data_IF_498776668218
#
_entry.id   IF_498776668218
#
_cell.length_a   1.000
_cell.length_b   1.000
_cell.length_c   1.000
_cell.angle_alpha   90.00
_cell.angle_beta   90.00
_cell.angle_gamma   90.00
#
_symmetry.space_group_name_H-M   'P 1'
#
loop_
_entity.id
_entity.type
_entity.pdbx_description
1 polymer ?
#
# COMPACT_ATOMS: atom_id res chain seq x y z
N UNK A 1 -19.65 -10.95 12.09
CA UNK A 1 -18.77 -10.92 12.87
C UNK A 1 -19.39 -10.58 14.29
N UNK A 2 -18.79 -10.93 15.33
CA UNK A 2 -19.65 -10.44 16.41
C UNK A 2 -19.83 -9.00 16.92
N UNK A 3 -20.57 -8.28 17.58
CA UNK A 3 -20.59 -7.15 17.82
C UNK A 3 -19.98 -6.82 18.66
N UNK A 4 -19.42 -7.63 19.91
CA UNK A 4 -18.14 -6.85 20.64
C UNK A 4 -16.86 -6.69 19.88
N UNK A 5 -16.74 -8.11 18.49
CA UNK A 5 -15.50 -7.62 17.54
C UNK A 5 -15.63 -6.13 17.44
N UNK A 6 -16.72 -5.37 16.69
CA UNK A 6 -16.92 -4.31 15.56
C UNK A 6 -16.64 -3.02 17.22
N UNK A 7 -17.06 -3.18 18.75
CA UNK A 7 -17.32 -2.20 19.80
C UNK A 7 -15.06 -2.21 19.81
N UNK A 8 -15.03 -3.05 20.15
CA UNK A 8 -13.35 -3.14 20.22
C UNK A 8 -12.35 -2.67 19.20
N UNK A 9 -13.03 -2.96 17.98
CA UNK A 9 -11.81 -2.10 16.96
C UNK A 9 -12.38 -0.64 16.67
N UNK A 10 -13.69 -0.31 17.01
CA UNK A 10 -14.14 1.02 16.91
C UNK A 10 -13.11 1.59 18.05
N UNK A 11 -13.35 1.17 19.76
CA UNK A 11 -12.11 2.31 20.65
C UNK A 11 -10.94 1.73 20.07
N UNK A 12 -10.51 0.68 19.44
CA UNK A 12 -9.05 1.01 18.93
C UNK A 12 -8.90 1.84 17.98
N UNK A 13 -9.78 2.24 17.55
CA UNK A 13 -9.74 3.13 15.74
C UNK A 13 -10.23 4.67 16.37
N UNK A 14 -10.64 4.55 17.96
CA UNK A 14 -10.93 6.37 18.43
C UNK A 14 -10.03 6.05 19.63
N UNK A 15 -9.02 5.80 19.68
CA UNK A 15 -7.56 5.73 20.83
C UNK A 15 -7.51 6.96 20.89
N UNK A 16 -7.08 7.36 21.95
CA UNK A 16 -6.85 8.89 21.81
C UNK A 16 -4.64 8.74 21.69
N UNK A 17 -4.22 9.97 20.94
CA UNK A 17 -3.30 9.26 20.55
C UNK A 17 -2.39 10.20 21.48
N UNK A 18 -1.14 10.30 22.34
CA UNK A 18 -0.31 10.95 23.15
C UNK A 18 0.66 12.15 22.56
N UNK A 19 1.11 11.37 21.37
CA UNK A 19 2.24 12.29 20.65
C UNK A 19 2.19 12.06 19.00
N UNK A 20 2.44 13.42 18.53
CA UNK A 20 1.97 12.94 16.88
C UNK A 20 2.63 12.07 16.27
N UNK A 21 2.53 10.99 15.04
CA UNK A 21 3.31 10.44 14.67
C UNK A 21 4.65 11.03 14.13
N UNK A 22 5.58 10.15 14.38
CA UNK A 22 6.96 10.59 13.98
C UNK A 22 7.41 9.90 12.25
N UNK A 23 8.09 10.87 11.74
CA UNK A 23 8.81 10.56 10.52
C UNK A 23 9.41 8.89 10.57
N UNK A 24 10.09 8.66 11.40
CA UNK A 24 10.72 7.48 12.09
C UNK A 24 9.87 6.13 11.99
N UNK A 25 8.58 6.63 12.78
CA UNK A 25 7.74 5.75 12.97
C UNK A 25 7.01 5.41 11.99
N UNK A 26 7.04 6.24 10.82
CA UNK A 26 5.87 6.05 9.79
C UNK A 26 6.53 5.07 8.51
N UNK A 27 7.75 5.63 8.47
CA UNK A 27 8.62 4.84 7.53
C UNK A 27 8.48 3.37 7.87
N UNK A 28 8.95 3.38 8.96
CA UNK A 28 9.13 2.06 9.86
C UNK A 28 7.82 0.93 9.51
N UNK A 29 6.38 1.73 9.84
CA UNK A 29 5.65 1.02 9.38
C UNK A 29 5.18 0.60 7.64
N UNK A 30 5.32 1.65 7.39
CA UNK A 30 5.70 1.25 5.68
C UNK A 30 6.68 0.45 4.73
N UNK A 31 7.73 0.50 5.34
CA UNK A 31 8.75 -0.61 4.95
C UNK A 31 8.65 -2.05 5.99
N UNK A 32 7.87 -1.63 6.90
CA UNK A 32 7.73 -3.73 7.26
C UNK A 32 6.13 -4.12 7.09
N UNK A 33 4.93 -3.24 7.14
CA UNK A 33 3.78 -3.40 6.56
C UNK A 33 3.08 -3.24 5.59
N UNK A 34 4.13 -2.24 5.06
CA UNK A 34 3.50 -1.45 3.34
C UNK A 34 2.06 -0.58 3.68
N UNK A 35 1.54 -0.14 5.15
CA UNK A 35 0.28 -0.06 5.14
C UNK A 35 0.18 0.75 6.83
N UNK A 36 0.02 1.82 6.76
CA UNK A 36 -0.27 2.62 8.23
C UNK A 36 -1.58 2.14 8.88
N UNK A 37 -1.65 1.72 9.68
CA UNK A 37 -2.30 0.97 10.63
C UNK A 37 -2.56 1.87 12.16
N UNK A 38 -3.68 2.09 12.70
CA UNK A 38 -3.59 2.49 14.25
C UNK A 38 -4.79 3.54 14.36
N UNK A 39 -4.74 3.96 15.72
CA UNK A 39 -5.96 5.40 15.65
C UNK A 39 -5.63 6.29 14.56
N UNK A 40 -7.42 6.29 14.58
CA UNK A 40 -7.47 7.39 13.40
C UNK A 40 -6.80 9.15 13.11
N UNK A 41 -6.48 9.48 14.44
CA UNK A 41 -5.83 10.62 14.57
C UNK A 41 -4.30 10.44 14.64
N UNK A 42 -3.91 9.38 14.90
CA UNK A 42 -2.56 8.83 13.88
C UNK A 42 -2.44 8.61 12.52
N UNK A 43 -3.30 8.08 11.69
CA UNK A 43 -2.90 7.56 10.90
C UNK A 43 -2.95 8.18 9.65
N UNK A 44 -4.25 8.95 9.25
CA UNK A 44 -4.27 10.43 8.77
C UNK A 44 -3.14 11.55 8.85
N UNK A 45 -2.71 12.21 10.44
CA UNK A 45 -0.87 12.66 10.51
C UNK A 45 0.23 11.26 9.76
N UNK A 46 -0.12 10.43 10.07
CA UNK A 46 1.13 9.32 9.50
C UNK A 46 1.54 9.70 7.66
N UNK A 47 0.05 9.57 7.55
CA UNK A 47 -0.10 9.88 5.80
C UNK A 47 0.44 10.81 5.03
N UNK A 48 -0.42 11.84 6.02
CA UNK A 48 0.31 13.74 5.44
C UNK A 48 1.56 13.70 5.93
N UNK A 49 2.37 12.97 6.81
CA UNK A 49 3.68 13.02 6.80
C UNK A 49 4.76 12.43 6.14
N UNK A 50 4.03 10.99 5.22
CA UNK A 50 4.88 10.10 4.54
C UNK A 50 4.86 10.89 3.14
N UNK A 51 3.06 11.29 3.20
CA UNK A 51 3.10 12.51 1.50
C UNK A 51 4.36 13.13 1.22
N UNK A 52 4.38 14.33 2.19
CA UNK A 52 5.24 15.17 2.02
C UNK A 52 6.99 14.76 2.44
N UNK A 53 7.60 13.81 3.20
CA UNK A 53 8.52 13.25 3.08
C UNK A 53 8.96 12.66 1.62
N UNK A 54 7.91 11.58 1.13
CA UNK A 54 7.89 11.27 -0.24
C UNK A 54 8.13 12.51 -1.33
N UNK A 55 7.37 13.57 -1.51
CA UNK A 55 7.66 14.62 -2.50
C UNK A 55 8.84 15.24 -2.39
N UNK A 56 8.92 15.54 -1.06
CA UNK A 56 10.47 16.29 -0.64
C UNK A 56 11.64 15.37 -1.37
N UNK A 57 11.81 14.01 -0.76
CA UNK A 57 13.06 13.05 -1.53
C UNK A 57 12.88 12.85 -2.85
N UNK A 58 11.81 12.71 -3.23
CA UNK A 58 11.62 12.73 -4.99
C UNK A 58 12.54 13.87 -5.52
N UNK A 59 12.01 15.10 -5.30
CA UNK A 59 12.70 16.33 -5.58
C UNK A 59 14.20 16.57 -5.31
N UNK A 60 14.60 15.88 -4.19
CA UNK A 60 15.79 16.28 -4.31
C UNK A 60 16.77 15.02 -4.91
N UNK A 61 16.27 13.78 -5.09
CA UNK A 61 16.99 12.40 -5.48
C UNK A 61 16.72 12.31 -7.01
N UNK A 62 15.48 12.71 -7.83
CA UNK A 62 15.47 13.04 -9.62
C UNK A 62 15.74 14.27 -10.24
N UNK A 63 16.45 14.16 -11.01
CA UNK A 63 16.70 15.34 -12.30
C UNK A 63 15.42 15.99 -12.36
N UNK A 64 14.49 16.82 -11.95
CA UNK A 64 13.27 17.56 -12.33
C UNK A 64 13.74 18.87 -12.57
N UNK A 65 12.97 19.48 -13.63
CA UNK A 65 12.88 20.72 -14.05
C UNK A 65 12.26 21.60 -12.74
N UNK A 66 12.27 23.14 -12.66
CA UNK A 66 11.59 23.57 -12.06
C UNK A 66 10.03 24.12 -12.02
N UNK A 67 9.25 23.83 -12.97
CA UNK A 67 7.77 23.17 -13.80
C UNK A 67 7.83 21.74 -12.75
N UNK A 68 7.92 20.88 -12.70
CA UNK A 68 8.12 19.65 -12.57
C UNK A 68 8.24 19.26 -10.89
N UNK A 69 9.22 19.80 -10.54
CA UNK A 69 9.30 20.20 -8.57
C UNK A 69 7.58 21.29 -8.59
N UNK A 70 7.46 21.96 -9.13
CA UNK A 70 6.39 22.99 -9.00
C UNK A 70 4.70 22.22 -8.44
N UNK A 71 4.78 21.47 -10.00
CA UNK A 71 3.58 20.11 -10.01
C UNK A 71 4.02 19.17 -9.16
N UNK A 72 4.77 18.51 -8.79
CA UNK A 72 5.09 17.23 -6.89
C UNK A 72 4.51 18.44 -6.17
N UNK A 73 5.04 19.73 -6.02
CA UNK A 73 4.28 19.96 -4.73
C UNK A 73 2.61 20.12 -4.56
N UNK A 74 2.19 20.69 -5.82
CA UNK A 74 0.72 21.04 -6.20
C UNK A 74 0.30 19.59 -5.89
N UNK A 75 0.62 18.05 -6.40
CA UNK A 75 0.35 17.17 -5.66
C UNK A 75 0.43 17.00 -4.54
N UNK A 76 1.45 17.27 -3.87
CA UNK A 76 1.33 17.46 -1.84
C UNK A 76 0.50 18.00 -1.77
N UNK A 77 0.15 19.23 -2.26
CA UNK A 77 -0.86 19.76 -1.42
C UNK A 77 -2.26 19.35 -1.07
N UNK A 78 -2.41 18.72 -3.04
CA UNK A 78 -3.59 18.08 -3.53
C UNK A 78 -4.31 17.27 -2.85
N UNK A 79 -3.15 15.91 -2.04
CA UNK A 79 -2.75 15.15 -1.33
C UNK A 79 -3.30 15.53 0.28
N UNK A 80 -2.66 16.01 0.64
CA UNK A 80 -2.67 17.02 1.70
C UNK A 80 -3.70 17.41 2.41
N UNK A 81 -4.67 18.10 1.78
CA UNK A 81 -6.17 18.83 1.30
C UNK A 81 -6.95 17.25 1.36
N UNK A 82 -7.04 16.66 0.52
CA UNK A 82 -7.74 15.73 0.61
C UNK A 82 -8.06 14.66 1.66
N UNK A 83 -6.51 14.20 2.26
CA UNK A 83 -6.59 13.02 3.71
C UNK A 83 -6.79 13.87 4.63
N UNK A 84 -6.92 16.03 5.02
CA UNK A 84 -6.69 16.24 5.64
C UNK A 84 -8.92 16.16 5.89
N UNK A 85 -9.31 15.93 4.81
CA UNK A 85 -11.01 16.31 4.62
C UNK A 85 -11.41 14.85 4.93
N UNK A 86 -10.65 13.80 4.52
CA UNK A 86 -11.29 12.56 4.72
C UNK A 86 -10.99 12.06 6.34
N UNK A 87 -9.68 12.39 7.22
CA UNK A 87 -9.68 12.58 8.53
C UNK A 87 -10.78 13.02 9.26
N UNK A 88 -11.29 14.25 8.74
CA UNK A 88 -12.68 14.85 9.58
C UNK A 88 -13.75 13.89 9.09
N UNK A 89 -14.10 13.78 7.92
CA UNK A 89 -15.56 12.52 7.57
C UNK A 89 -14.99 11.61 8.45
N UNK A 90 -13.66 10.54 8.31
CA UNK A 90 -13.81 9.34 9.12
C UNK A 90 -14.18 9.38 10.67
N UNK A 91 -13.38 10.66 11.05
CA UNK A 91 -13.81 10.83 12.98
C UNK A 91 -15.13 10.80 13.49
N UNK A 92 -15.38 11.89 12.47
CA UNK A 92 -17.25 12.02 12.65
C UNK A 92 -17.76 10.60 12.51
N UNK A 93 -17.98 9.86 11.12
CA UNK A 93 -18.23 8.47 11.14
C UNK A 93 -18.15 7.60 12.13
N UNK A 94 -16.89 7.36 12.33
CA UNK A 94 -16.39 6.35 13.76
C UNK A 94 -16.80 6.87 15.35
N UNK A 95 -17.17 8.41 15.13
CA UNK A 95 -17.81 8.24 16.98
C UNK A 95 -18.95 8.23 16.92
N UNK A 96 -19.73 8.76 15.66
CA UNK A 96 -21.77 8.19 15.40
C UNK A 96 -21.50 6.42 15.68
N UNK A 97 -20.89 5.72 14.83
CA UNK A 97 -20.52 4.57 15.06
C UNK A 97 -20.64 3.78 16.60
N UNK A 98 -19.49 4.47 17.08
CA UNK A 98 -18.77 3.90 18.66
C UNK A 98 -20.41 4.18 19.24
N UNK A 99 -20.51 6.06 19.56
CA UNK A 99 -21.84 6.07 20.20
C UNK A 99 -23.19 5.41 20.05
N UNK A 100 -23.23 4.92 18.44
CA UNK A 100 -24.64 3.90 18.63
C UNK A 100 -24.74 2.70 19.29
N UNK A 101 -23.13 2.00 18.99
CA UNK A 101 -22.99 1.02 19.64
C UNK A 101 -23.01 0.59 21.03
N UNK A 102 -22.28 1.87 21.66
CA UNK A 102 -22.49 2.00 23.11
C UNK A 102 -23.89 1.71 23.84
N UNK A 103 -24.58 2.93 23.36
CA UNK A 103 -26.04 2.93 23.29
C UNK A 103 -27.08 2.42 23.00
N UNK A 104 -26.65 1.07 22.21
CA UNK A 104 -27.04 0.62 21.83
C UNK A 104 -28.81 0.80 20.66
N UNK A 105 -28.53 2.01 19.88
CA UNK A 105 -29.09 2.72 18.83
C UNK A 105 -28.50 2.56 17.19
N UNK A 106 -28.46 1.23 17.28
CA UNK A 106 -28.00 0.66 15.95
C UNK A 106 -29.12 -0.13 15.54
N UNK A 107 -29.07 -0.37 13.63
CA UNK A 107 -29.28 -1.22 13.16
C UNK A 107 -28.58 -2.24 12.13
N UNK A 108 -28.94 -3.37 12.45
CA UNK A 108 -27.92 -4.47 11.65
C UNK A 108 -28.63 -4.95 10.52
N UNK A 109 -28.95 -4.79 9.43
CA UNK A 109 -29.65 -5.13 8.29
C UNK A 109 -28.74 -5.28 6.76
N UNK A 110 -28.90 -6.23 6.18
CA UNK A 110 -27.82 -6.96 5.16
C UNK A 110 -26.33 -6.94 5.28
N UNK A 111 -26.07 -6.89 6.01
CA UNK A 111 -24.29 -7.18 6.24
C UNK A 111 -23.52 -5.77 6.70
N UNK A 112 -24.82 -4.66 6.81
CA UNK A 112 -24.46 -3.43 7.25
C UNK A 112 -25.02 -3.38 9.00
N UNK A 113 -24.12 -2.17 9.30
CA UNK A 113 -24.73 -1.79 10.55
C UNK A 113 -24.66 -0.28 10.34
N UNK A 114 -25.81 0.40 10.95
CA UNK A 114 -26.15 1.81 10.68
C UNK A 114 -26.69 2.28 12.26
N UNK A 115 -26.28 3.64 12.15
CA UNK A 115 -26.03 4.51 12.87
C UNK A 115 -26.89 6.11 12.63
N UNK A 116 -27.72 6.88 13.23
CA UNK A 116 -27.65 8.00 13.00
C UNK A 116 -26.73 8.93 12.41
N UNK A 117 -26.55 9.46 11.27
CA UNK A 117 -25.70 9.75 10.52
C UNK A 117 -24.38 9.22 9.86
N UNK A 118 -24.06 7.71 10.48
CA UNK A 118 -22.98 7.04 9.74
C UNK A 118 -23.51 5.66 9.73
N UNK A 119 -22.70 4.81 8.66
CA UNK A 119 -23.34 3.50 8.33
C UNK A 119 -21.90 2.52 7.95
N UNK A 120 -21.25 1.33 8.52
CA UNK A 120 -20.39 0.35 8.28
C UNK A 120 -20.64 -1.11 7.21
N UNK A 121 -19.94 -1.19 6.37
CA UNK A 121 -20.05 -2.81 6.05
C UNK A 121 -19.20 -3.77 7.41
N UNK A 122 -20.31 -4.81 7.58
CA UNK A 122 -19.88 -5.54 9.02
C UNK A 122 -19.10 -6.88 8.00
N UNK A 123 -20.10 -7.31 6.77
CA UNK A 123 -20.11 -8.96 6.27
C UNK A 123 -18.85 -8.81 5.58
N UNK A 124 -17.83 -7.88 5.46
CA UNK A 124 -16.85 -7.94 4.28
C UNK A 124 -15.56 -8.83 4.92
N UNK A 125 -14.09 -9.16 4.45
CA UNK A 125 -13.12 -9.42 4.88
C UNK A 125 -12.51 -8.51 6.13
N UNK A 126 -12.75 -7.22 5.74
CA UNK A 126 -12.38 -6.32 6.70
C UNK A 126 -13.46 -5.36 6.62
N UNK A 127 -14.41 -5.25 7.81
CA UNK A 127 -15.18 -4.40 7.99
C UNK A 127 -14.47 -2.62 7.37
N UNK A 128 -15.79 -2.17 7.04
CA UNK A 128 -14.66 -0.72 6.73
C UNK A 128 -16.11 0.41 6.06
N UNK A 129 -15.89 1.55 6.18
CA UNK A 129 -16.68 2.70 6.19
C UNK A 129 -16.16 3.60 4.69
N UNK A 130 -17.10 4.02 3.85
CA UNK A 130 -17.28 4.70 2.77
C UNK A 130 -17.13 6.05 3.01
N UNK A 131 -16.12 6.99 2.68
CA UNK A 131 -15.93 7.77 2.34
C UNK A 131 -16.66 8.76 0.72
N UNK A 132 -17.43 9.68 0.99
CA UNK A 132 -18.07 9.96 0.06
C UNK A 132 -17.69 11.33 -0.25
N UNK A 133 -17.59 11.64 -1.46
CA UNK A 133 -17.74 13.02 -2.01
C UNK A 133 -16.46 13.85 -1.94
N UNK A 134 -15.10 13.27 -1.81
CA UNK A 134 -14.07 13.38 -0.91
C UNK A 134 -12.90 13.01 -2.24
N UNK A 135 -13.00 14.35 -2.96
CA UNK A 135 -11.64 13.97 -4.29
C UNK A 135 -10.86 15.14 -5.18
N UNK A 136 -10.01 15.00 -5.39
CA UNK A 136 -9.04 16.23 -6.37
C UNK A 136 -8.64 15.89 -7.62
N UNK A 137 -8.19 16.82 -7.88
CA UNK A 137 -6.98 16.38 -9.35
C UNK A 137 -5.92 17.14 -9.24
N UNK A 138 -4.67 16.68 -9.46
CA UNK A 138 -3.85 16.85 -9.23
C UNK A 138 -2.41 16.61 -10.78
N UNK A 139 -1.62 17.40 -11.29
CA UNK A 139 -0.64 16.51 -12.03
C UNK A 139 0.97 16.33 -11.38
N UNK A 140 0.91 14.73 -11.57
CA UNK A 140 2.51 14.00 -11.30
C UNK A 140 3.22 14.19 -12.47
N UNK A 141 4.45 14.34 -12.30
CA UNK A 141 5.21 14.64 -12.85
C UNK A 141 6.25 13.30 -13.20
N UNK A 142 6.66 13.10 -14.74
CA UNK A 142 7.55 11.95 -15.40
C UNK A 142 8.78 12.32 -14.23
N UNK A 143 8.63 11.64 -13.30
CA UNK A 143 9.74 10.94 -12.03
C UNK A 143 10.96 10.43 -12.66
N UNK A 144 10.23 9.23 -13.14
CA UNK A 144 11.19 8.06 -13.77
C UNK A 144 12.61 8.57 -15.69
N UNK A 145 11.54 9.18 -16.19
CA UNK A 145 12.38 10.08 -17.52
C UNK A 145 12.39 8.49 -18.45
N UNK A 146 11.91 7.59 -18.08
CA UNK A 146 12.53 6.36 -19.19
C UNK A 146 11.56 5.94 -20.82
N UNK A 147 12.54 5.89 -21.32
CA UNK A 147 12.22 5.63 -22.68
C UNK A 147 10.77 4.89 -22.87
N UNK A 148 10.14 4.72 -23.83
CA UNK A 148 8.66 4.67 -23.57
C UNK A 148 8.64 3.07 -23.39
N UNK A 149 9.30 2.36 -24.21
CA UNK A 149 9.28 0.51 -23.99
C UNK A 149 9.82 0.62 -22.72
N UNK A 150 10.90 1.07 -22.00
CA UNK A 150 10.74 0.50 -20.75
C UNK A 150 9.43 1.18 -19.69
N UNK A 151 9.17 2.04 -19.63
CA UNK A 151 8.11 2.47 -19.18
C UNK A 151 6.70 1.50 -19.45
N UNK A 152 6.58 1.10 -20.42
CA UNK A 152 5.14 -0.04 -20.80
C UNK A 152 5.72 -1.21 -19.78
N UNK A 153 7.02 -1.46 -19.85
CA UNK A 153 6.98 -2.86 -19.36
C UNK A 153 6.45 -2.94 -18.43
N UNK A 154 6.97 -1.71 -17.09
CA UNK A 154 6.56 -1.71 -15.76
C UNK A 154 4.99 -1.19 -15.45
N UNK A 155 4.29 -1.18 -16.67
CA UNK A 155 2.41 -0.24 -16.87
C UNK A 155 1.87 -2.09 -17.03
N UNK A 156 2.85 -2.41 -17.46
CA UNK A 156 2.01 -3.77 -17.97
C UNK A 156 1.89 -5.11 -17.03
N UNK A 157 2.86 -4.96 -15.79
CA UNK A 157 2.99 -5.31 -15.00
C UNK A 157 2.01 -5.10 -13.89
N UNK A 158 2.01 -3.70 -13.28
CA UNK A 158 0.81 -3.37 -12.81
C UNK A 158 -0.49 -3.40 -12.99
N UNK A 159 -0.77 -3.82 -15.03
CA UNK A 159 -2.14 -3.69 -15.47
C UNK A 159 -2.53 -5.76 -15.22
N UNK A 160 -1.54 -6.57 -15.14
CA UNK A 160 -1.35 -7.61 -14.48
C UNK A 160 -1.65 -7.76 -13.02
N UNK A 161 -1.53 -7.24 -12.54
CA UNK A 161 -1.94 -7.21 -10.69
C UNK A 161 -3.13 -5.83 -10.41
N UNK A 162 -2.70 -5.14 -9.60
CA UNK A 162 -3.64 -4.14 -8.48
C UNK A 162 -4.44 -3.43 -9.34
N UNK A 163 -4.32 -2.73 -11.08
CA UNK A 163 -4.61 -2.13 -11.88
C UNK A 163 -5.94 -2.50 -12.11
N UNK A 164 -7.12 -1.95 -12.26
CA UNK A 164 -8.27 -2.35 -12.46
C UNK A 164 -8.97 -1.80 -13.66
N UNK A 165 -10.34 -2.53 -14.17
CA UNK A 165 -10.21 -2.11 -15.31
C UNK A 165 -11.71 -1.69 -15.54
N UNK A 166 -12.36 -1.35 -14.57
CA UNK A 166 -13.42 -0.49 -14.19
C UNK A 166 -14.24 0.66 -15.09
N UNK A 167 -13.20 1.17 -15.48
CA UNK A 167 -13.66 2.46 -16.63
C UNK A 167 -12.45 2.66 -17.46
N UNK A 168 -12.52 4.13 -18.27
CA UNK A 168 -11.88 4.06 -19.60
C UNK A 168 -10.37 4.26 -19.41
N UNK A 169 -9.82 4.59 -17.79
CA UNK A 169 -8.73 5.20 -17.81
C UNK A 169 -7.71 4.18 -16.41
N UNK A 170 -6.93 3.80 -16.73
CA UNK A 170 -5.71 2.86 -15.95
C UNK A 170 -6.07 3.68 -14.20
N UNK A 171 -6.73 3.05 -13.34
CA UNK A 171 -6.91 3.48 -11.94
C UNK A 171 -7.00 2.04 -10.87
N UNK A 172 -6.49 2.55 -10.15
CA UNK A 172 -5.89 1.35 -8.49
C UNK A 172 -6.60 2.18 -7.26
N UNK A 173 -6.89 1.36 -6.53
CA UNK A 173 -7.56 1.64 -5.17
C UNK A 173 -6.76 1.02 -4.31
N UNK A 174 -5.85 1.33 -3.30
CA UNK A 174 -4.73 1.29 -2.05
C UNK A 174 -4.58 1.80 -0.98
N UNK A 175 -4.44 1.14 -0.23
CA UNK A 175 -4.36 1.70 1.13
C UNK A 175 -2.71 1.73 1.83
N UNK A 176 -2.45 1.46 0.59
CA UNK A 176 -0.49 1.23 1.05
C UNK A 176 0.12 2.76 0.15
N UNK A 177 0.38 3.48 1.37
CA UNK A 177 0.91 5.27 0.91
C UNK A 177 2.07 4.70 -0.08
N UNK A 178 3.07 3.78 -0.11
CA UNK A 178 4.03 3.37 -1.33
C UNK A 178 3.73 3.13 -2.60
N UNK A 179 2.45 2.54 -2.77
CA UNK A 179 1.67 2.14 -3.82
C UNK A 179 1.61 3.10 -4.72
N UNK A 180 0.89 3.83 -4.10
CA UNK A 180 0.63 5.11 -4.76
C UNK A 180 1.36 5.88 -5.64
N UNK A 181 2.78 6.03 -4.58
CA UNK A 181 3.87 6.98 -5.84
C UNK A 181 4.62 5.82 -6.74
N UNK A 182 4.37 4.51 -6.37
CA UNK A 182 5.17 3.88 -7.27
C UNK A 182 4.22 3.31 -8.63
N UNK A 183 2.79 3.44 -8.46
CA UNK A 183 1.89 3.29 -9.47
C UNK A 183 1.63 4.55 -10.51
N UNK A 184 1.41 5.95 -9.67
CA UNK A 184 1.50 6.81 -10.11
C UNK A 184 3.32 7.25 -11.08
N UNK A 185 4.13 7.16 -10.63
CA UNK A 185 4.67 7.22 -11.29
C UNK A 185 5.40 6.51 -12.51
N UNK A 186 4.69 5.23 -12.79
CA UNK A 186 4.23 4.59 -14.27
C UNK A 186 3.42 4.87 -15.03
N UNK A 187 2.40 5.62 -14.50
CA UNK A 187 1.08 6.45 -14.83
C UNK A 187 1.13 8.13 -14.49
N UNK A 188 2.11 8.70 -14.90
CA UNK A 188 2.19 10.00 -14.92
C UNK A 188 1.48 10.80 -15.62
N UNK A 189 1.60 12.37 -14.96
CA UNK A 189 0.64 13.19 -15.92
C UNK A 189 -0.83 13.68 -14.64
N UNK A 190 -1.78 13.73 -15.20
CA UNK A 190 -3.01 14.69 -14.81
C UNK A 190 -3.56 12.94 -14.23
N UNK A 191 -4.00 13.23 -12.27
CA UNK A 191 -4.14 12.04 -11.80
C UNK A 191 -5.56 12.71 -11.41
N UNK A 192 -6.60 11.81 -10.99
CA UNK A 192 -7.81 12.24 -10.55
C UNK A 192 -8.05 11.41 -8.66
N UNK A 193 -7.76 11.50 -7.60
CA UNK A 193 -7.90 10.83 -6.57
C UNK A 193 -9.05 11.15 -5.60
N UNK A 194 -9.48 10.16 -5.50
CA UNK A 194 -10.92 10.56 -4.38
C UNK A 194 -10.40 9.13 -3.31
N UNK A 195 -11.09 9.63 -1.95
CA UNK A 195 -10.98 8.97 -0.76
C UNK A 195 -11.97 7.92 -1.21
N UNK A 196 -11.54 6.50 -0.94
CA UNK A 196 -12.24 5.84 -1.38
C UNK A 196 -12.99 4.69 -0.10
N UNK A 197 -12.39 4.18 1.06
CA UNK A 197 -12.95 3.80 2.32
C UNK A 197 -11.48 3.58 3.34
N UNK A 198 -12.57 3.67 4.87
CA UNK A 198 -11.42 3.27 5.81
C UNK A 198 -11.70 1.95 6.37
N UNK A 199 -11.14 1.41 6.52
CA UNK A 199 -11.21 -0.02 7.00
C UNK A 199 -11.11 -0.21 8.25
N UNK A 200 -11.37 -0.69 8.91
CA UNK A 200 -11.25 -1.31 10.44
C UNK A 200 -10.59 -2.50 10.86
N UNK A 201 -9.65 -2.17 11.22
CA UNK A 201 -8.47 -3.43 11.32
C UNK A 201 -8.75 -3.82 12.94
N UNK A 202 -8.01 -4.61 13.20
CA UNK A 202 -7.81 -5.24 14.47
C UNK A 202 -6.38 -4.34 15.33
N UNK A 203 -5.99 -3.64 14.22
CA UNK A 203 -4.99 -2.45 15.00
C UNK A 203 -5.38 -0.79 14.98
N UNK A 204 -7.15 -0.75 14.71
CA UNK A 204 -7.37 0.52 14.71
C UNK A 204 -7.63 0.91 12.96
N UNK A 205 -8.03 1.74 12.51
CA UNK A 205 -7.98 1.95 10.94
C UNK A 205 -7.07 2.08 10.09
N UNK A 206 -6.83 1.73 8.67
CA UNK A 206 -6.29 2.15 7.72
C UNK A 206 -6.58 2.82 6.78
N UNK A 207 -6.54 3.67 5.86
CA UNK A 207 -7.45 4.85 4.77
C UNK A 207 -6.88 4.22 3.46
N UNK A 208 -7.55 3.86 2.92
CA UNK A 208 -7.63 3.69 1.10
C UNK A 208 -7.87 4.59 0.42
N UNK A 209 -7.45 5.18 -0.56
CA UNK A 209 -7.55 6.12 -2.10
C UNK A 209 -7.21 5.43 -3.20
N UNK A 210 -8.43 5.95 -3.82
CA UNK A 210 -8.71 5.66 -5.02
C UNK A 210 -8.46 6.43 -6.09
N UNK A 211 -6.96 6.15 -7.43
CA UNK A 211 -6.57 6.95 -7.91
C UNK A 211 -6.57 6.49 -9.70
N UNK A 212 -6.74 7.81 -10.33
CA UNK A 212 -7.24 7.61 -11.72
C UNK A 212 -6.44 8.17 -12.38
N UNK A 213 -5.53 7.90 -13.20
CA UNK A 213 -4.73 8.48 -14.32
C UNK A 213 -5.67 8.82 -15.70
N UNK A 214 -5.83 10.03 -15.82
CA UNK A 214 -6.42 10.82 -16.96
C UNK A 214 -5.67 10.76 -18.27
N UNK A 215 -4.27 11.13 -18.26
CA UNK A 215 -3.57 11.15 -18.99
C UNK A 215 -3.26 10.12 -19.78
N UNK A 216 -3.46 8.21 -19.22
CA UNK A 216 -3.51 7.45 -19.82
C UNK A 216 -4.58 6.34 -20.60
N UNK A 217 -4.40 5.58 -21.16
CA UNK A 217 -5.38 4.64 -21.43
C UNK A 217 -4.99 3.14 -21.47
N UNK A 218 -5.95 2.51 -20.83
CA UNK A 218 -6.13 1.10 -21.16
C UNK A 218 -5.65 0.58 -22.18
N UNK A 219 -4.75 -0.40 -22.44
CA UNK A 219 -4.02 -0.89 -23.40
C UNK A 219 -4.33 -2.50 -24.03
N UNK A 220 -4.57 -2.96 -22.81
CA UNK A 220 -4.91 -4.23 -22.82
C UNK A 220 -5.82 -4.69 -21.60
N UNK A 221 -6.20 -5.63 -21.97
CA UNK A 221 -7.23 -6.20 -20.87
C UNK A 221 -6.37 -7.01 -19.69
N UNK A 222 -6.94 -7.47 -18.57
CA UNK A 222 -6.21 -7.91 -17.74
C UNK A 222 -5.98 -9.86 -17.87
N UNK A 223 -7.04 -10.22 -18.25
CA UNK A 223 -5.86 -11.62 -18.77
C UNK A 223 -5.27 -11.36 -19.92
N UNK A 224 -5.15 -10.55 -21.05
CA UNK A 224 -3.76 -10.24 -21.72
C UNK A 224 -2.56 -9.96 -21.41
N UNK A 225 -2.81 -8.72 -20.23
CA UNK A 225 -1.70 -8.09 -19.34
C UNK A 225 -1.00 -9.57 -18.81
N UNK A 226 -1.86 -10.27 -18.41
CA UNK A 226 -1.23 -11.76 -17.35
C UNK A 226 -0.25 -12.46 -18.46
N UNK A 227 -0.83 -12.94 -19.63
CA UNK A 227 -0.32 -13.98 -20.91
C UNK A 227 1.12 -13.11 -20.80
N UNK A 228 0.89 -11.75 -21.51
CA UNK A 228 1.89 -11.23 -22.16
C UNK A 228 3.22 -11.11 -21.00
N UNK A 229 3.10 -10.97 -19.42
CA UNK A 229 4.41 -10.76 -18.57
C UNK A 229 4.82 -12.28 -18.57
N UNK A 230 4.02 -13.28 -18.42
CA UNK A 230 4.38 -14.66 -18.92
C UNK A 230 5.32 -14.65 -19.73
N UNK A 231 5.40 -14.30 -21.43
CA UNK A 231 5.91 -14.48 -22.50
C UNK A 231 7.02 -13.44 -22.36
N UNK A 232 6.94 -12.43 -22.07
CA UNK A 232 8.13 -11.67 -21.44
C UNK A 232 8.85 -12.35 -21.15
N UNK A 233 8.34 -13.23 -19.72
CA UNK A 233 9.57 -13.55 -18.68
C UNK A 233 9.85 -14.90 -19.64
N UNK A 234 9.42 -15.58 -20.30
CA UNK A 234 10.02 -16.80 -21.04
C UNK A 234 11.31 -16.28 -22.11
N UNK A 235 11.38 -14.90 -22.37
CA UNK A 235 12.30 -14.24 -23.25
C UNK A 235 13.28 -13.38 -22.49
N UNK A 236 13.10 -13.71 -20.73
CA UNK A 236 14.44 -13.06 -20.33
C UNK A 236 14.08 -11.38 -19.74
N UNK A 237 12.83 -10.98 -20.21
CA UNK A 237 12.38 -9.20 -19.33
C UNK A 237 11.79 -9.77 -18.21
N UNK A 238 12.31 -9.20 -17.11
CA UNK A 238 11.94 -9.58 -15.67
C UNK A 238 10.88 -8.37 -15.11
N UNK A 239 10.77 -6.90 -15.86
CA UNK A 239 10.84 -5.76 -15.42
C UNK A 239 8.66 -5.69 -15.32
N UNK A 240 8.02 -6.61 -16.25
CA UNK A 240 6.60 -6.83 -16.05
C UNK A 240 6.64 -7.55 -15.14
N UNK A 241 7.40 -8.68 -14.62
CA UNK A 241 6.75 -9.84 -13.85
C UNK A 241 7.07 -8.92 -12.25
N UNK A 242 8.27 -8.14 -12.37
CA UNK A 242 8.95 -7.07 -10.92
C UNK A 242 7.60 -6.34 -10.65
N UNK A 243 6.52 -5.33 -11.46
CA UNK A 243 5.65 -4.51 -11.13
C UNK A 243 4.65 -5.66 -10.52
N UNK A 244 3.90 -6.25 -11.64
CA UNK A 244 2.88 -7.43 -11.01
C UNK A 244 3.35 -7.87 -10.01
N UNK A 245 4.06 -8.10 -9.04
CA UNK A 245 4.81 -9.12 -8.10
C UNK A 245 4.95 -7.90 -7.16
N UNK A 246 4.74 -6.41 -7.59
CA UNK A 246 4.88 -5.91 -6.52
C UNK A 246 3.83 -5.16 -5.85
N UNK A 247 2.34 -5.39 -7.15
CA UNK A 247 1.23 -5.63 -6.42
C UNK A 247 0.41 -6.56 -5.66
N UNK A 248 0.84 -8.03 -6.41
CA UNK A 248 0.08 -9.00 -6.04
C UNK A 248 1.35 -10.06 -5.41
N UNK A 249 2.48 -10.16 -5.31
CA UNK A 249 3.79 -10.42 -4.99
C UNK A 249 3.34 -11.42 -3.28
N UNK A 250 3.71 -11.98 -3.02
CA UNK A 250 3.37 -12.31 -1.59
C UNK A 250 4.97 -11.94 -0.71
N UNK A 251 4.95 -11.35 0.11
CA UNK A 251 6.15 -11.06 0.72
C UNK A 251 6.52 -12.46 1.69
N UNK A 252 7.42 -13.43 1.79
CA UNK A 252 6.91 -13.79 2.58
C UNK A 252 8.21 -14.25 3.37
N UNK A 253 8.11 -13.08 4.47
CA UNK A 253 9.66 -12.65 5.39
C UNK A 253 10.01 -13.99 6.32
N UNK A 254 9.42 -14.50 7.06
CA UNK A 254 10.10 -15.64 7.45
C UNK A 254 10.79 -16.99 6.50
N UNK A 255 10.44 -16.92 5.68
CA UNK A 255 10.96 -17.61 4.48
C UNK A 255 12.57 -17.29 3.80
N UNK A 256 12.22 -15.86 3.60
CA UNK A 256 13.83 -15.68 3.01
C UNK A 256 14.53 -14.90 3.99
N UNK A 257 13.71 -15.05 5.56
CA UNK A 257 15.04 -14.81 6.39
C UNK A 257 15.78 -16.04 6.83
N UNK A 258 15.12 -17.33 6.44
CA UNK A 258 15.64 -18.56 6.35
C UNK A 258 16.00 -18.94 5.58
N UNK A 259 16.44 -18.03 4.70
CA UNK A 259 17.28 -18.48 3.32
C UNK A 259 15.98 -19.33 2.49
N UNK A 260 14.60 -18.96 2.41
CA UNK A 260 13.66 -19.66 1.64
C UNK A 260 13.55 -19.20 0.64
N UNK A 261 13.91 -18.99 -0.59
CA UNK A 261 13.90 -18.11 -2.20
C UNK A 261 12.50 -18.43 -2.62
N UNK A 262 11.16 -18.00 -2.43
CA UNK A 262 9.90 -18.24 -2.96
C UNK A 262 9.39 -17.21 -3.74
N UNK A 263 9.35 -17.06 -5.04
CA UNK A 263 8.45 -15.80 -5.64
C UNK A 263 7.39 -16.47 -6.05
N UNK A 264 6.19 -16.16 -5.81
CA UNK A 264 4.90 -16.30 -5.61
C UNK A 264 3.77 -15.03 -6.14
N UNK A 265 2.60 -15.31 -6.64
CA UNK A 265 1.39 -14.57 -6.64
C UNK A 265 -0.19 -14.53 -6.53
N UNK A 266 -0.23 -13.77 -5.79
CA UNK A 266 -1.74 -13.78 -5.75
C UNK A 266 -2.39 -13.67 -7.33
N UNK A 267 -3.23 -14.78 -7.60
CA UNK A 267 -4.08 -14.16 -8.84
C UNK A 267 -5.69 -15.45 -8.50
N UNK A 268 -6.54 -14.95 -9.35
CA UNK A 268 -7.15 -16.19 -9.38
C UNK A 268 -7.26 -17.01 -10.59
N UNK A 269 -6.49 -16.87 -11.26
CA UNK A 269 -6.42 -17.57 -12.37
C UNK A 269 -4.74 -17.82 -12.44
N UNK A 270 -4.58 -18.23 -11.43
CA UNK A 270 -2.98 -18.72 -10.99
C UNK A 270 -2.13 -20.14 -11.98
N UNK A 271 -3.04 -20.64 -12.72
CA UNK A 271 -2.28 -21.45 -13.46
C UNK A 271 -1.99 -20.56 -15.13
N UNK A 272 -2.15 -19.56 -15.37
CA UNK A 272 -1.92 -18.74 -16.05
C UNK A 272 -0.59 -17.91 -15.70
N UNK A 273 -0.04 -18.14 -14.37
CA UNK A 273 1.11 -17.00 -13.75
C UNK A 273 2.15 -18.06 -13.95
N UNK A 274 2.09 -19.40 -13.52
CA UNK A 274 3.27 -20.07 -13.00
C UNK A 274 2.69 -21.42 -12.42
N UNK A 275 3.26 -22.36 -12.04
CA UNK A 275 3.18 -23.77 -11.18
C UNK A 275 1.66 -23.56 -9.75
N UNK A 276 0.60 -23.81 -9.88
CA UNK A 276 -0.25 -23.96 -9.29
C UNK A 276 0.55 -24.20 -7.83
N UNK A 277 0.80 -23.08 -6.97
CA UNK A 277 0.66 -23.25 -5.35
C UNK A 277 -0.55 -23.35 -4.85
N UNK A 278 -1.69 -22.91 -4.73
CA UNK A 278 -3.07 -23.13 -4.49
C UNK A 278 -3.91 -22.56 -5.28
N UNK A 279 -5.44 -22.65 -5.01
CA UNK A 279 -6.58 -21.87 -6.15
C UNK A 279 -6.01 -20.80 -6.09
N UNK A 280 -5.72 -19.46 -5.64
CA UNK A 280 -5.51 -18.58 -6.15
C UNK A 280 -3.71 -18.06 -5.63
N UNK A 281 -2.83 -19.05 -5.61
CA UNK A 281 -1.09 -18.48 -5.60
C UNK A 281 -0.74 -19.34 -7.03
N UNK A 282 -0.22 -18.99 -7.74
CA UNK A 282 0.65 -19.20 -8.68
C UNK A 282 2.06 -19.09 -7.89
N UNK A 283 3.52 -19.97 -8.08
CA UNK A 283 4.72 -20.36 -7.78
C UNK A 283 5.40 -19.76 -9.60
N UNK A 284 5.64 -18.63 -9.44
CA UNK A 284 6.02 -18.02 -10.44
C UNK A 284 7.94 -18.52 -10.59
N UNK A 285 8.76 -17.99 -9.94
CA UNK A 285 9.82 -18.28 -9.54
C UNK A 285 10.49 -19.37 -8.64
N UNK A 286 11.69 -19.83 -8.23
CA UNK A 286 12.18 -20.44 -6.92
C UNK A 286 14.04 -20.10 -6.85
N UNK A 287 14.22 -19.84 -5.91
CA UNK A 287 15.75 -20.07 -5.71
C UNK A 287 16.30 -18.34 -5.82
N UNK A 288 17.60 -16.98 -5.29
CA UNK A 288 17.90 -16.61 -4.85
C UNK A 288 18.12 -15.50 -6.44
N UNK A 289 18.45 -16.65 -7.61
CA UNK A 289 18.62 -15.57 -8.61
C UNK A 289 17.61 -14.94 -9.25
N UNK A 290 16.36 -16.07 -8.83
CA UNK A 290 14.71 -14.66 -9.62
C UNK A 290 14.69 -13.54 -8.70
N UNK A 291 15.38 -13.43 -7.53
CA UNK A 291 15.12 -11.98 -6.87
C UNK A 291 16.16 -11.11 -7.32
N UNK A 292 17.82 -11.59 -7.75
CA UNK A 292 18.13 -11.13 -7.98
C UNK A 292 17.98 -10.49 -9.57
N UNK A 293 17.24 -11.09 -10.48
CA UNK A 293 16.27 -10.53 -11.58
C UNK A 293 15.47 -9.22 -11.48
N UNK A 294 14.67 -9.67 -10.61
CA UNK A 294 13.89 -8.35 -10.24
C UNK A 294 14.48 -6.92 -9.69
N UNK A 295 15.72 -7.37 -8.94
CA UNK A 295 16.55 -6.11 -9.05
C UNK A 295 17.02 -5.59 -10.00
N UNK A 296 17.82 -6.63 -10.54
CA UNK A 296 18.28 -5.98 -11.76
C UNK A 296 17.15 -5.36 -12.66
N UNK A 297 16.05 -5.17 -12.87
CA UNK A 297 14.44 -5.46 -13.54
C UNK A 297 14.48 -3.74 -13.14
N UNK A 298 14.16 -3.46 -11.52
CA UNK A 298 13.86 -2.22 -11.16
C UNK A 298 14.71 -1.17 -11.67
N UNK A 299 16.06 -0.96 -12.22
CA UNK A 299 16.43 -0.09 -12.31
C UNK A 299 16.59 1.60 -11.81
N UNK A 300 15.99 2.42 -12.18
CA UNK A 300 16.05 3.45 -11.84
C UNK A 300 14.69 4.12 -10.92
N UNK A 301 13.81 2.52 -11.25
CA UNK A 301 12.30 2.47 -10.05
C UNK A 301 12.96 2.02 -9.19
N UNK A 302 14.17 0.71 -8.37
CA UNK A 302 14.47 0.93 -7.69
C UNK A 302 14.80 1.92 -6.70
N UNK A 303 15.68 2.63 -7.15
CA UNK A 303 15.72 4.20 -6.49
C UNK A 303 14.80 4.85 -5.85
N UNK A 304 13.76 4.76 -6.83
CA UNK A 304 11.85 4.90 -6.27
C UNK A 304 11.89 4.46 -5.35
N UNK A 305 11.60 3.32 -4.93
CA UNK A 305 11.24 2.50 -3.99
C UNK A 305 11.94 2.63 -2.74
N UNK A 306 13.35 2.82 -3.12
CA UNK A 306 14.44 2.79 -1.93
C UNK A 306 13.52 4.10 -0.99
N UNK A 307 13.32 5.29 -1.80
CA UNK A 307 12.77 6.44 -1.27
C UNK A 307 11.49 6.28 -0.93
N UNK A 308 10.26 5.67 -0.84
CA UNK A 308 9.35 5.23 -1.08
C UNK A 308 9.14 4.49 -0.23
N UNK A 309 10.22 3.66 0.62
CA UNK A 309 10.39 2.52 1.64
C UNK A 309 9.14 1.10 1.42
N UNK A 310 9.32 1.18 0.42
CA UNK A 310 8.32 0.07 0.50
C UNK A 310 9.09 -1.09 0.57
N UNK A 311 7.55 -1.71 1.02
CA UNK A 311 8.13 -3.29 2.02
C UNK A 311 8.58 -4.58 0.86
N UNK A 312 8.01 -4.16 0.30
CA UNK A 312 8.35 -5.46 -0.97
C UNK A 312 9.38 -5.04 -1.55
N UNK A 313 9.71 -3.76 -1.34
CA UNK A 313 11.18 -3.56 -2.42
C UNK A 313 12.63 -4.03 -1.35
N UNK A 314 12.02 -3.97 -0.17
CA UNK A 314 13.18 -4.04 1.42
C UNK A 314 13.15 -5.67 1.18
N UNK A 315 12.05 -6.44 1.00
CA UNK A 315 11.75 -7.32 0.82
C UNK A 315 12.98 -8.43 -0.18
N UNK A 316 12.92 -8.02 -1.49
CA UNK A 316 13.43 -7.99 -2.37
C UNK A 316 15.30 -7.90 -2.67
N UNK A 317 15.43 -6.81 -1.60
CA UNK A 317 16.83 -6.67 -0.94
C UNK A 317 17.23 -7.35 -0.39
N UNK A 318 16.74 -7.84 0.68
CA UNK A 318 16.95 -8.94 1.73
C UNK A 318 17.01 -10.17 1.22
N UNK A 319 16.75 -10.46 -0.06
CA UNK A 319 16.69 -11.97 -0.86
C UNK A 319 18.14 -11.80 -1.35
N UNK A 320 18.42 -10.55 -1.69
CA UNK A 320 19.59 -10.54 -2.50
C UNK A 320 21.10 -10.35 -2.08
N UNK A 321 20.68 -9.59 -0.62
CA UNK A 321 22.06 -9.35 -0.16
C UNK A 321 22.13 -9.70 1.39
N UNK A 322 22.64 -10.98 1.92
CA UNK A 322 23.39 -11.77 2.60
C UNK A 322 23.50 -10.79 4.04
N UNK A 323 24.49 -10.01 3.93
CA UNK A 323 24.62 -8.87 5.01
C UNK A 323 23.44 -8.16 5.59
N UNK A 324 22.82 -6.92 4.48
CA UNK A 324 21.54 -6.96 4.98
C UNK A 324 20.75 -7.60 5.81
N UNK A 325 20.19 -8.84 5.26
CA UNK A 325 19.32 -9.64 5.54
C UNK A 325 19.69 -10.33 6.97
N UNK A 326 21.20 -10.57 7.37
CA UNK A 326 21.77 -10.60 8.78
C UNK A 326 21.80 -9.35 9.78
N UNK A 327 22.47 -8.39 8.93
CA UNK A 327 21.56 -7.36 9.89
C UNK A 327 20.22 -6.67 10.59
N UNK A 328 19.44 -7.41 9.62
CA UNK A 328 17.47 -6.88 9.30
C UNK A 328 17.40 -7.98 10.42
N UNK A 329 17.71 -9.64 10.47
CA UNK A 329 17.54 -10.10 11.75
C UNK A 329 17.88 -9.58 13.13
N UNK A 330 19.15 -8.93 13.20
CA UNK A 330 19.84 -9.10 14.40
C UNK A 330 19.04 -7.22 14.86
N UNK A 331 18.74 -6.65 14.04
CA UNK A 331 17.67 -5.76 14.23
C UNK A 331 16.28 -6.25 14.83
N UNK A 332 15.73 -6.89 14.58
CA UNK A 332 14.21 -7.95 14.52
C UNK A 332 14.31 -8.24 15.96
N UNK A 333 15.48 -8.95 16.48
CA UNK A 333 15.58 -9.82 17.75
C UNK A 333 16.05 -8.59 18.87
N UNK A 334 16.80 -7.84 18.56
CA UNK A 334 16.92 -6.72 19.64
C UNK A 334 15.49 -5.75 19.59
N UNK A 335 14.93 -5.24 18.69
CA UNK A 335 13.53 -4.87 18.89
C UNK A 335 12.25 -5.91 19.72
N UNK A 336 12.22 -7.04 19.83
CA UNK A 336 11.53 -8.39 20.22
C UNK A 336 11.97 -8.27 21.65
N UNK A 337 13.89 -8.13 22.10
CA UNK A 337 13.96 -8.23 23.44
C UNK A 337 13.63 -6.50 24.06
N UNK A 338 13.88 -5.73 23.49
CA UNK A 338 13.58 -4.37 23.91
C UNK A 338 11.47 -4.56 24.60
N UNK A 339 10.84 -4.98 23.45
CA UNK A 339 9.47 -5.21 23.49
C UNK A 339 9.60 -6.36 25.06
N UNK A 340 9.92 -7.01 24.86
CA UNK A 340 10.04 -7.89 26.01
C UNK A 340 10.21 -7.61 27.54
N UNK A 341 11.78 -6.74 27.55
CA UNK A 341 11.66 -5.71 28.71
C UNK A 341 10.55 -4.65 29.11
N UNK A 342 10.35 -3.87 28.39
CA UNK A 342 9.26 -3.18 28.01
C UNK A 342 7.84 -3.80 29.00
N UNK A 343 7.28 -4.54 28.67
CA UNK A 343 6.12 -5.49 28.73
C UNK A 343 6.61 -6.20 30.28
N UNK A 344 7.67 -6.32 30.48
CA UNK A 344 8.28 -6.77 32.29
C UNK A 344 8.08 -6.17 33.38
N UNK A 345 8.50 -4.93 32.37
CA UNK A 345 8.66 -3.52 33.63
C UNK A 345 6.79 -2.88 33.61
N UNK A 346 6.57 -3.24 33.04
CA UNK A 346 4.83 -2.87 33.26
C UNK A 346 4.29 -3.71 33.81
N UNK A 347 4.32 -4.96 34.08
CA UNK A 347 3.52 -5.95 34.49
C UNK A 347 4.53 -5.79 36.44
N UNK A 348 5.62 -5.21 36.35
CA UNK A 348 6.27 -5.31 37.63
C UNK A 348 5.62 -3.78 38.34
N UNK A 349 5.01 -2.99 37.43
CA UNK A 349 4.74 -1.25 38.01
C UNK A 349 2.87 -1.64 37.73
N UNK A 350 2.10 -2.49 38.00
CA UNK A 350 0.85 -3.26 38.19
C UNK A 350 0.67 -4.02 39.24
#
# INVERSE_FOLDING_TARGET
MELNKIKQRLELALRPVEKPPTLEEVLEEVSTRGVLRGPVDWVFPAWMLYVDYVVQKIAESFQLTEEEKAQLLQFRHAMRRLLLDMWKQTKEKLTALHKAVVEGMFKIERGRLYAPGAWMYINANTPHIKINDISTSARFSDVLKLPHERLELFQLGWRASDESQKKRWPDMETAQPWQVFAWVATRYGDVYIRAAMVNLTHEGVSASIHIIARSWRHRWSKAEAISLVVDYLRRGEWAPLFTAWLGDGNARWSKVLRGKYILSIAAKESWRLGLVASTYEALVATGREAFVKLREAADVYGELLDLLKAHKWTYIKLATDDGLRVAYKLMKEREKAVLRLKESLQRIRS
#
